data_IF_086750808770
#
_entry.id   IF_086750808770
#
_cell.length_a   1.000
_cell.length_b   1.000
_cell.length_c   1.000
_cell.angle_alpha   90.00
_cell.angle_beta   90.00
_cell.angle_gamma   90.00
#
_symmetry.space_group_name_H-M   'P 1'
#
loop_
_entity.id
_entity.type
_entity.pdbx_description
1 polymer ?
#
# COMPACT_ATOMS: atom_id res chain seq x y z
N UNK A 1 0.22 -13.82 -4.02
CA UNK A 1 0.60 -12.95 -3.84
C UNK A 1 0.34 -11.33 -4.12
N UNK A 2 -0.57 -11.64 -4.62
CA UNK A 2 -1.67 -10.33 -4.73
C UNK A 2 -2.23 -10.02 -3.21
N UNK A 3 -3.02 -10.82 -3.17
CA UNK A 3 -4.04 -11.17 -1.90
C UNK A 3 -2.91 -11.09 -0.54
N UNK A 4 -1.90 -11.62 -0.65
CA UNK A 4 -1.16 -11.69 0.73
C UNK A 4 -0.93 -9.98 0.88
N UNK A 5 -0.69 -9.09 -0.52
CA UNK A 5 -0.20 -7.95 -0.22
C UNK A 5 -1.30 -6.64 0.38
N UNK A 6 -2.31 -7.16 -0.29
CA UNK A 6 -3.57 -6.50 -0.18
C UNK A 6 -4.22 -6.46 1.43
N UNK A 7 -3.51 -7.95 2.03
CA UNK A 7 -4.19 -8.32 3.62
C UNK A 7 -3.14 -7.43 4.31
N UNK A 8 -1.84 -7.26 3.91
CA UNK A 8 -1.09 -6.63 4.61
C UNK A 8 -1.58 -4.61 4.62
N UNK A 9 -1.70 -4.58 3.54
CA UNK A 9 -2.30 -3.09 3.57
C UNK A 9 -3.65 -3.07 4.56
N UNK A 10 -4.27 -4.12 4.44
CA UNK A 10 -5.51 -3.71 5.09
C UNK A 10 -5.16 -3.93 6.71
N UNK A 11 -4.35 -4.66 7.31
CA UNK A 11 -3.98 -5.05 8.48
C UNK A 11 -3.37 -3.30 8.67
N UNK A 12 -2.67 -2.69 8.05
CA UNK A 12 -1.92 -1.77 8.39
C UNK A 12 -3.41 -0.72 8.27
N UNK A 13 -4.17 -0.44 8.15
CA UNK A 13 -5.50 0.36 7.93
C UNK A 13 -5.86 0.24 9.07
N UNK A 14 -6.43 -1.14 9.79
CA UNK A 14 -7.30 -1.36 10.39
C UNK A 14 -6.06 -1.22 11.58
N UNK A 15 -5.24 -1.54 11.95
CA UNK A 15 -3.94 -1.56 12.99
C UNK A 15 -2.98 -0.89 12.96
N UNK A 16 -3.31 0.74 12.50
CA UNK A 16 -1.85 1.20 12.22
C UNK A 16 -0.40 1.19 13.18
N UNK A 17 0.48 1.09 12.86
CA UNK A 17 1.84 0.95 13.97
C UNK A 17 2.39 2.62 14.33
N UNK A 18 3.04 2.71 15.36
CA UNK A 18 3.61 4.01 15.35
C UNK A 18 4.88 4.48 14.21
N UNK A 19 5.19 3.33 13.46
CA UNK A 19 6.70 3.73 12.89
C UNK A 19 5.33 2.87 11.42
N UNK A 20 4.95 3.98 10.70
CA UNK A 20 4.70 4.07 9.26
C UNK A 20 5.97 3.72 8.18
N UNK A 21 7.05 4.65 8.55
CA UNK A 21 8.52 4.62 7.48
C UNK A 21 8.55 3.05 7.29
N UNK A 22 8.73 2.08 8.18
CA UNK A 22 8.92 0.37 8.37
C UNK A 22 8.21 0.04 7.62
N UNK A 23 6.71 -0.18 7.59
CA UNK A 23 5.30 0.01 7.02
C UNK A 23 5.90 0.23 5.43
N UNK A 24 6.40 1.52 5.41
CA UNK A 24 6.08 2.27 3.82
C UNK A 24 7.42 1.24 3.08
N UNK A 25 8.40 1.23 3.73
CA UNK A 25 9.82 0.66 3.11
C UNK A 25 9.49 -0.60 2.79
N UNK A 26 8.85 -1.59 3.67
CA UNK A 26 8.32 -3.00 3.31
C UNK A 26 7.66 -3.12 2.00
N UNK A 27 6.05 -2.28 1.71
CA UNK A 27 5.42 -2.07 1.27
C UNK A 27 5.83 -2.06 0.13
N UNK A 28 6.86 -1.10 -0.36
CA UNK A 28 7.70 -0.78 -1.70
C UNK A 28 8.89 -1.62 -2.36
N UNK A 29 9.45 -2.14 -1.34
CA UNK A 29 9.96 -3.96 -1.85
C UNK A 29 9.30 -4.35 -1.99
N UNK A 30 7.63 -4.85 -1.66
CA UNK A 30 6.59 -5.68 -2.42
C UNK A 30 6.13 -5.51 -3.17
N UNK A 31 6.17 -4.37 -4.22
CA UNK A 31 5.49 -3.61 -4.98
C UNK A 31 6.56 -3.60 -5.52
N UNK A 32 7.99 -3.75 -5.81
CA UNK A 32 9.12 -4.42 -6.64
C UNK A 32 9.28 -5.66 -6.93
N UNK A 33 9.43 -6.58 -6.01
CA UNK A 33 10.06 -7.66 -5.79
C UNK A 33 9.08 -8.77 -6.57
N UNK A 34 7.46 -8.53 -5.94
CA UNK A 34 6.45 -8.88 -6.15
C UNK A 34 5.27 -8.94 -7.45
N UNK A 35 5.75 -7.90 -7.87
CA UNK A 35 4.92 -6.92 -8.89
C UNK A 35 4.89 -7.78 -10.39
N UNK A 36 5.51 -9.09 -10.69
CA UNK A 36 4.94 -9.54 -11.64
C UNK A 36 4.68 -10.48 -10.87
N UNK A 37 4.26 -11.65 -10.39
CA UNK A 37 3.18 -12.55 -9.72
C UNK A 37 2.15 -12.02 -9.45
N UNK A 38 2.06 -10.81 -8.65
CA UNK A 38 0.75 -10.09 -8.21
C UNK A 38 0.52 -9.87 -9.74
N UNK A 39 1.08 -9.24 -10.39
CA UNK A 39 0.39 -8.97 -12.14
C UNK A 39 -0.19 -9.97 -12.36
N UNK A 40 0.35 -11.70 -12.67
CA UNK A 40 -0.12 -12.51 -13.65
C UNK A 40 -1.49 -13.21 -12.63
N UNK A 41 -1.60 -12.83 -11.38
CA UNK A 41 -2.59 -12.86 -10.47
C UNK A 41 -3.87 -12.09 -10.84
N UNK A 42 -3.52 -10.46 -10.66
CA UNK A 42 -4.53 -9.37 -10.78
C UNK A 42 -3.98 -8.80 -11.45
N UNK A 43 -3.71 -8.69 -12.76
CA UNK A 43 -3.59 -8.05 -13.59
C UNK A 43 -3.87 -5.97 -13.48
N UNK A 44 -4.89 -6.21 -14.09
CA UNK A 44 -5.21 -4.63 -13.78
C UNK A 44 -5.39 -4.13 -12.29
N UNK A 45 -5.41 -4.81 -11.18
CA UNK A 45 -5.82 -4.42 -10.08
C UNK A 45 -4.23 -4.11 -9.61
N UNK A 46 -2.96 -4.86 -9.93
CA UNK A 46 -1.74 -4.69 -9.65
C UNK A 46 -1.20 -2.84 -10.32
N UNK A 47 -1.58 -3.07 -12.02
CA UNK A 47 -1.55 -1.98 -12.31
C UNK A 47 -1.97 -0.75 -11.38
N UNK A 48 -3.23 -0.56 -10.95
CA UNK A 48 -3.68 0.59 -10.04
C UNK A 48 -2.93 0.89 -8.70
N UNK A 49 -2.62 -0.69 -8.36
CA UNK A 49 -1.78 -0.33 -6.66
C UNK A 49 -0.54 0.09 -7.05
N UNK A 50 0.24 -0.18 -7.96
CA UNK A 50 1.61 0.21 -8.13
C UNK A 50 1.73 2.02 -9.27
N UNK A 51 0.26 2.39 -9.23
CA UNK A 51 0.36 3.98 -9.95
C UNK A 51 0.77 4.45 -8.74
N UNK A 52 -0.11 4.93 -8.05
CA UNK A 52 0.11 5.89 -6.91
C UNK A 52 0.85 5.55 -5.68
N UNK A 53 0.76 4.20 -5.37
CA UNK A 53 0.98 3.44 -3.65
C UNK A 53 2.44 3.81 -3.41
N UNK A 54 3.46 3.74 -4.82
CA UNK A 54 5.12 4.15 -4.46
C UNK A 54 5.01 5.96 -4.17
N UNK A 55 4.26 6.84 -4.61
CA UNK A 55 4.21 7.95 -4.05
C UNK A 55 4.33 8.23 -3.05
N UNK A 56 2.68 7.43 -2.24
CA UNK A 56 2.39 7.57 -1.10
C UNK A 56 3.53 7.09 0.05
N UNK A 57 4.03 6.01 0.08
CA UNK A 57 5.30 5.15 0.74
C UNK A 57 6.18 6.44 0.81
N UNK A 58 6.39 6.98 -0.51
CA UNK A 58 8.05 7.70 -0.86
C UNK A 58 7.49 9.27 0.24
N UNK A 59 6.37 9.34 0.67
CA UNK A 59 5.80 10.79 1.72
C UNK A 59 5.96 10.24 2.47
N UNK A 60 6.65 9.46 3.42
CA UNK A 60 6.33 8.67 4.50
C UNK A 60 7.96 8.58 5.37
N UNK A 61 7.95 9.11 6.40
CA UNK A 61 8.99 9.80 7.25
C UNK A 61 9.10 9.31 8.64
N UNK A 62 10.43 9.21 9.20
CA UNK A 62 10.43 9.05 10.77
C UNK A 62 9.93 10.11 11.31
N UNK A 63 8.91 9.67 12.78
CA UNK A 63 8.58 11.22 13.65
C UNK A 63 7.42 11.75 12.75
N UNK A 64 6.55 10.96 12.25
CA UNK A 64 5.99 11.71 11.71
C UNK A 64 4.57 12.39 12.47
N UNK A 65 4.02 12.98 12.56
CA UNK A 65 2.78 13.92 13.30
C UNK A 65 1.53 13.19 13.01
N UNK A 66 0.55 13.25 14.09
CA UNK A 66 -0.56 12.49 13.81
C UNK A 66 -1.52 12.69 12.66
N UNK A 67 -1.30 14.24 12.03
CA UNK A 67 -2.04 14.91 11.11
C UNK A 67 -1.26 14.27 10.21
N UNK A 68 0.05 13.99 9.56
CA UNK A 68 0.51 13.22 8.65
C UNK A 68 0.51 11.64 8.61
N UNK A 69 0.36 11.40 9.80
CA UNK A 69 -0.25 9.94 9.75
C UNK A 69 -1.27 9.60 9.37
N UNK A 70 -2.48 10.33 9.99
CA UNK A 70 -3.84 10.16 9.17
C UNK A 70 -3.88 10.81 7.50
N UNK A 71 -3.25 11.96 7.14
CA UNK A 71 -3.08 11.60 5.83
C UNK A 71 -2.87 10.97 4.66
N UNK A 72 -1.33 9.97 5.14
CA UNK A 72 -0.86 9.05 4.71
C UNK A 72 -2.09 7.45 4.62
N UNK A 73 -2.79 7.67 5.78
CA UNK A 73 -3.66 6.78 5.66
C UNK A 73 -5.11 6.95 5.02
N UNK A 74 -5.32 7.94 4.38
CA UNK A 74 -6.74 8.69 4.03
C UNK A 74 -6.11 8.37 2.54
N UNK A 75 -5.00 8.86 2.21
CA UNK A 75 -4.33 8.64 1.02
C UNK A 75 -4.48 6.73 0.59
N UNK A 76 -3.45 6.60 0.99
CA UNK A 76 -3.59 4.57 1.23
C UNK A 76 -4.84 4.01 0.87
N UNK A 77 -5.83 4.49 1.46
CA UNK A 77 -7.10 3.99 1.76
C UNK A 77 -8.09 3.97 0.31
N UNK A 78 -7.94 5.24 0.02
CA UNK A 78 -8.15 5.66 -1.65
C UNK A 78 -7.88 4.94 -2.53
N UNK A 79 -6.42 4.56 -2.28
CA UNK A 79 -5.83 3.37 -3.13
C UNK A 79 -6.29 2.24 -3.33
N UNK A 80 -5.75 1.39 -1.97
CA UNK A 80 -6.43 0.47 -1.28
C UNK A 80 -8.00 0.21 -1.99
N UNK A 81 -9.39 0.95 -1.70
CA UNK A 81 -10.40 0.72 -2.39
C UNK A 81 -10.64 0.68 -4.18
N UNK A 82 -9.72 1.48 -4.78
CA UNK A 82 -9.62 1.57 -5.89
C UNK A 82 -9.69 0.34 -6.44
N UNK A 83 -7.89 -0.35 -5.50
CA UNK A 83 -7.92 -1.80 -6.50
C UNK A 83 -8.87 -3.07 -5.91
N UNK A 84 -9.49 -2.63 -4.89
CA UNK A 84 -10.31 -3.73 -4.24
C UNK A 84 -11.93 -4.04 -5.59
N UNK A 85 -11.91 -2.36 -6.13
CA UNK A 85 -13.10 -2.73 -7.14
C UNK A 85 -12.36 -3.20 -8.53
N UNK A 86 -11.40 -3.16 -8.50
CA UNK A 86 -10.45 -3.91 -10.01
C UNK A 86 -10.24 -5.24 -10.01
N UNK A 87 -10.55 -5.98 -8.88
CA UNK A 87 -10.01 -7.15 -8.91
C UNK A 87 -11.20 -7.96 -9.72
N UNK A 88 -10.75 -9.46 -10.03
CA UNK A 88 -11.58 -9.95 -10.50
C UNK A 88 -11.68 -11.59 -10.21
#
# INVERSE_FOLDING_TARGET
MFEKTMNYIKDFLENTPDDIYEFSIILEDVLVDDYDAMHEEQPRATEILANETPDICASAEPGMTPEEIGEFKRRLKIEYEKVLRAVV
#
